data_IF_811995340210
#
_entry.id   IF_811995340210
#
_cell.length_a   1.000
_cell.length_b   1.000
_cell.length_c   1.000
_cell.angle_alpha   90.00
_cell.angle_beta   90.00
_cell.angle_gamma   90.00
#
_symmetry.space_group_name_H-M   'P 1'
#
loop_
_entity.id
_entity.type
_entity.pdbx_description
1 polymer ?
#
# COMPACT_ATOMS: atom_id res chain seq x y z
N UNK A 1 -1.92 0.58 45.01
CA UNK A 1 -1.61 1.66 43.97
C UNK A 1 -1.97 0.89 42.73
N UNK A 2 -3.48 1.99 42.37
CA UNK A 2 -4.13 1.15 40.89
C UNK A 2 -3.20 0.70 39.75
N UNK A 3 -2.60 -0.25 39.31
CA UNK A 3 -1.85 -0.13 38.04
C UNK A 3 -2.55 -0.54 36.54
N UNK A 4 -3.72 -1.01 36.71
CA UNK A 4 -4.65 -1.79 35.74
C UNK A 4 -5.96 -1.01 36.08
N UNK A 5 -6.67 -0.54 34.73
CA UNK A 5 -8.33 -0.05 34.96
C UNK A 5 -9.02 -0.78 33.89
N UNK A 6 -9.79 -1.54 34.17
CA UNK A 6 -10.73 -2.24 33.09
C UNK A 6 -12.26 -1.47 33.07
N UNK A 7 -12.94 -1.45 32.23
CA UNK A 7 -13.88 -0.50 32.02
C UNK A 7 -14.43 -0.35 30.83
N UNK A 8 -14.43 -2.30 30.36
CA UNK A 8 -15.03 -2.58 29.12
C UNK A 8 -16.86 -2.46 29.34
N UNK A 9 -17.58 -1.88 28.13
CA UNK A 9 -19.35 -2.37 28.15
C UNK A 9 -19.55 -1.07 29.64
N UNK A 10 -18.85 -0.14 29.70
CA UNK A 10 -19.50 0.49 30.51
C UNK A 10 -19.60 1.85 29.86
N UNK A 11 -21.32 2.65 30.17
CA UNK A 11 -21.37 4.15 29.98
C UNK A 11 -20.64 5.05 30.11
N UNK A 12 -19.05 6.23 30.08
CA UNK A 12 -18.89 6.69 30.78
C UNK A 12 -19.22 8.31 30.14
N UNK A 13 -19.54 9.35 30.76
CA UNK A 13 -19.92 10.77 30.32
C UNK A 13 -18.65 11.65 30.56
N UNK A 14 -18.74 12.75 30.09
CA UNK A 14 -17.63 13.73 29.59
C UNK A 14 -17.06 13.98 31.03
N UNK A 15 -18.08 13.83 32.41
CA UNK A 15 -17.56 14.33 33.66
C UNK A 15 -16.72 13.20 34.12
N UNK A 16 -17.05 11.75 33.93
CA UNK A 16 -16.29 10.67 34.36
C UNK A 16 -14.83 10.88 33.48
N UNK A 17 -14.95 10.85 32.26
CA UNK A 17 -14.05 10.75 31.32
C UNK A 17 -13.09 11.74 32.35
N UNK A 18 -12.92 12.84 32.64
CA UNK A 18 -12.43 13.51 33.27
C UNK A 18 -11.61 13.41 34.64
N UNK A 19 -12.58 12.57 35.27
CA UNK A 19 -12.06 11.92 36.45
C UNK A 19 -11.26 10.84 36.12
N UNK A 20 -11.38 10.05 35.20
CA UNK A 20 -11.03 8.92 34.93
C UNK A 20 -9.21 9.47 34.35
N UNK A 21 -9.20 10.71 33.89
CA UNK A 21 -7.70 11.13 33.24
C UNK A 21 -6.62 10.98 34.30
N UNK A 22 -7.30 11.72 35.49
CA UNK A 22 -6.69 11.82 36.70
C UNK A 22 -5.83 9.85 37.25
N UNK A 23 -7.00 9.00 37.57
CA UNK A 23 -6.65 7.98 37.55
C UNK A 23 -5.51 7.56 36.52
N UNK A 24 -5.53 7.52 35.37
CA UNK A 24 -4.63 7.12 34.49
C UNK A 24 -3.41 7.18 34.10
N UNK A 25 -2.95 9.06 34.93
CA UNK A 25 -1.63 9.11 34.67
C UNK A 25 -0.61 8.43 35.08
N UNK A 26 -1.21 7.21 36.04
CA UNK A 26 0.06 6.41 36.54
C UNK A 26 -0.10 4.91 36.03
N UNK A 27 -1.02 5.05 35.36
CA UNK A 27 -1.96 3.60 35.17
C UNK A 27 -0.86 2.50 34.01
N UNK A 28 -0.72 0.91 33.63
CA UNK A 28 0.11 0.32 33.06
C UNK A 28 -0.72 -0.02 31.57
N UNK A 29 -1.84 -0.37 32.37
CA UNK A 29 -2.63 -1.25 31.53
C UNK A 29 -4.22 -0.10 31.84
N UNK A 30 -5.09 0.54 30.51
CA UNK A 30 -6.19 1.05 30.40
C UNK A 30 -7.12 0.32 29.44
N UNK A 31 -7.79 -0.37 29.77
CA UNK A 31 -8.96 -1.21 28.85
C UNK A 31 -10.76 -0.87 28.80
N UNK A 32 -10.49 -0.24 27.60
CA UNK A 32 -12.23 0.44 28.03
C UNK A 32 -12.95 -0.04 26.53
N UNK A 33 -12.38 -1.07 26.21
CA UNK A 33 -13.27 -1.56 24.83
C UNK A 33 -15.23 -1.07 25.44
N UNK A 34 -15.26 -1.34 23.94
CA UNK A 34 -17.39 -0.85 23.92
C UNK A 34 -17.32 0.05 25.10
N UNK A 35 -16.88 1.08 25.50
CA UNK A 35 -17.04 2.09 26.79
C UNK A 35 -17.75 3.73 26.38
N UNK A 36 -18.42 3.77 25.03
CA UNK A 36 -18.60 5.05 24.39
C UNK A 36 -18.48 6.65 25.43
N UNK A 37 -17.17 6.76 24.99
CA UNK A 37 -16.36 7.89 26.16
C UNK A 37 -17.07 9.29 25.07
N UNK A 38 -17.52 9.39 23.95
CA UNK A 38 -17.91 10.64 22.97
C UNK A 38 -16.41 11.68 23.12
N UNK A 39 -16.66 12.62 21.81
CA UNK A 39 -15.22 13.30 21.43
C UNK A 39 -14.54 13.75 22.79
N UNK A 40 -15.71 14.16 23.72
CA UNK A 40 -15.09 15.31 24.31
C UNK A 40 -14.21 14.19 25.88
N UNK A 41 -15.05 13.05 25.85
CA UNK A 41 -14.30 11.97 26.92
C UNK A 41 -13.03 11.71 26.24
N UNK A 42 -12.65 11.60 25.21
CA UNK A 42 -11.83 10.56 24.34
C UNK A 42 -10.64 12.03 24.62
N UNK A 43 -10.90 13.30 24.17
CA UNK A 43 -10.32 14.22 24.38
C UNK A 43 -9.46 14.53 25.92
N UNK A 44 -10.56 14.25 26.52
CA UNK A 44 -9.94 14.13 28.32
C UNK A 44 -8.96 12.81 28.65
N UNK A 45 -9.30 11.99 28.26
CA UNK A 45 -8.63 10.66 28.36
C UNK A 45 -7.29 11.05 27.68
N UNK A 46 -6.88 11.44 26.23
CA UNK A 46 -5.82 11.82 26.05
C UNK A 46 -4.85 12.37 26.62
N UNK A 47 -5.25 13.73 26.84
CA UNK A 47 -4.75 14.71 27.74
C UNK A 47 -3.87 14.42 28.98
N UNK A 48 -4.32 13.34 29.41
CA UNK A 48 -3.99 12.62 30.74
C UNK A 48 -3.28 11.75 30.60
N UNK A 49 -3.31 11.16 29.24
CA UNK A 49 -2.80 9.94 28.76
C UNK A 49 -1.32 10.48 28.24
N UNK A 50 -1.23 11.47 27.39
CA UNK A 50 -0.41 12.09 26.95
C UNK A 50 0.86 12.32 28.35
N UNK A 51 0.48 12.51 29.24
CA UNK A 51 1.94 12.53 30.95
C UNK A 51 1.82 11.24 31.47
N UNK A 52 1.42 10.37 30.76
CA UNK A 52 1.25 8.76 31.56
C UNK A 52 2.94 8.44 30.67
N UNK A 53 4.01 8.07 31.24
CA UNK A 53 5.27 7.78 31.31
C UNK A 53 5.42 5.90 31.03
N UNK A 54 4.10 5.48 31.53
CA UNK A 54 4.14 4.11 32.11
C UNK A 54 2.94 2.84 31.77
N UNK A 55 2.24 3.41 30.67
CA UNK A 55 1.17 3.00 29.74
C UNK A 55 1.81 2.19 29.14
N UNK A 56 1.86 0.86 29.25
CA UNK A 56 1.84 -0.46 28.45
C UNK A 56 0.80 -0.88 27.36
N UNK A 57 -0.50 -1.00 27.84
CA UNK A 57 -1.91 -1.47 26.70
C UNK A 57 -2.76 -0.06 27.08
N UNK A 58 -3.04 0.30 25.77
CA UNK A 58 -4.15 0.88 25.74
C UNK A 58 -5.52 0.17 24.59
N UNK A 59 -6.73 -0.18 25.23
CA UNK A 59 -7.44 -0.76 24.31
C UNK A 59 -9.01 0.14 24.59
N UNK A 60 -8.72 0.26 23.48
CA UNK A 60 -9.80 1.47 22.47
C UNK A 60 -10.98 0.62 21.83
N UNK A 61 -11.01 -0.57 21.40
CA UNK A 61 -11.94 -1.40 20.57
C UNK A 61 -13.79 -0.58 20.35
N UNK A 62 -14.58 -0.49 19.60
CA UNK A 62 -15.64 -0.20 19.96
C UNK A 62 -16.13 0.71 20.73
N UNK A 63 -15.45 1.80 20.38
CA UNK A 63 -15.52 3.30 21.12
C UNK A 63 -16.24 4.12 20.62
N UNK A 64 -16.43 4.20 19.13
CA UNK A 64 -17.29 5.14 18.11
C UNK A 64 -16.19 6.41 17.63
N UNK A 65 -14.69 6.17 18.12
CA UNK A 65 -13.65 6.80 17.09
C UNK A 65 -13.71 7.35 16.10
N UNK A 66 -14.07 8.36 15.51
CA UNK A 66 -14.15 8.88 14.55
C UNK A 66 -12.37 9.38 14.21
N UNK A 67 -12.43 10.67 12.86
CA UNK A 67 -10.94 11.34 12.14
C UNK A 67 -10.83 12.11 13.39
N UNK A 68 -11.41 12.74 14.22
CA UNK A 68 -10.98 13.51 14.96
C UNK A 68 -10.43 13.09 16.26
N UNK A 69 -10.73 11.85 16.77
CA UNK A 69 -10.66 11.33 17.81
C UNK A 69 -9.39 10.56 17.81
N UNK A 70 -9.18 9.64 16.54
CA UNK A 70 -7.90 9.50 16.24
C UNK A 70 -6.94 10.25 15.99
N UNK A 71 -7.14 11.24 16.14
CA UNK A 71 -5.94 12.33 16.16
C UNK A 71 -5.90 12.47 17.56
N UNK A 72 -6.57 12.83 18.76
CA UNK A 72 -5.91 12.68 20.08
C UNK A 72 -5.02 11.77 20.10
N UNK A 73 -5.93 10.26 19.77
CA UNK A 73 -4.95 9.28 20.25
C UNK A 73 -3.48 9.33 19.19
N UNK A 74 -3.66 9.23 18.20
CA UNK A 74 -2.04 9.61 17.40
C UNK A 74 -1.34 10.64 18.17
N UNK A 75 -1.94 11.21 19.05
CA UNK A 75 -1.04 12.24 20.05
C UNK A 75 -0.53 11.62 21.38
N UNK A 76 -1.56 10.59 21.77
CA UNK A 76 -1.11 9.86 22.81
C UNK A 76 0.41 9.31 22.19
N UNK A 77 0.07 8.26 21.92
CA UNK A 77 1.08 7.95 20.57
C UNK A 77 2.20 8.22 20.59
N UNK A 78 2.49 9.21 19.86
CA UNK A 78 3.56 10.47 19.75
C UNK A 78 4.17 10.72 21.11
N UNK A 79 3.50 11.12 22.38
CA UNK A 79 4.04 11.52 23.36
C UNK A 79 4.09 10.24 24.42
N UNK A 80 3.54 9.15 24.24
CA UNK A 80 4.29 7.93 25.17
C UNK A 80 5.09 6.50 24.09
N UNK A 81 6.40 6.29 25.47
CA UNK A 81 7.73 5.91 24.79
C UNK A 81 7.70 4.28 25.43
N UNK A 82 6.49 4.01 25.98
CA UNK A 82 6.35 2.67 26.74
C UNK A 82 5.19 1.77 26.50
N UNK A 83 4.22 2.19 26.07
CA UNK A 83 3.43 1.62 25.13
C UNK A 83 3.87 0.45 23.61
N UNK A 84 3.50 -0.97 24.36
CA UNK A 84 3.58 -1.95 23.26
C UNK A 84 2.33 -2.23 22.85
N UNK A 85 0.86 -2.04 23.37
CA UNK A 85 -0.12 -2.51 22.76
C UNK A 85 -1.05 -1.77 22.62
N UNK A 86 -1.74 -1.90 21.49
CA UNK A 86 -2.61 0.02 21.26
C UNK A 86 -3.65 -1.30 20.33
N UNK A 87 -4.87 -0.94 20.94
CA UNK A 87 -6.20 -2.09 19.95
C UNK A 87 -6.71 -0.86 19.89
N UNK A 88 -7.63 -0.99 18.46
CA UNK A 88 -8.18 0.32 18.20
C UNK A 88 -9.35 -0.04 17.45
N UNK A 89 -9.45 -1.21 16.79
CA UNK A 89 -10.00 -1.89 15.90
C UNK A 89 -11.74 -1.77 15.78
N UNK A 90 -12.81 -1.65 15.40
CA UNK A 90 -13.41 -2.00 15.36
C UNK A 90 -14.52 0.08 15.37
N UNK A 91 -13.83 0.82 15.05
CA UNK A 91 -14.03 2.22 14.92
C UNK A 91 -14.47 2.83 13.91
N UNK A 92 -14.79 4.08 14.03
CA UNK A 92 -15.54 4.31 12.54
C UNK A 92 -14.51 5.63 12.04
N UNK A 93 -13.28 5.30 12.12
CA UNK A 93 -12.27 6.33 11.53
C UNK A 93 -12.00 6.15 10.23
N UNK A 94 -11.94 7.56 9.39
CA UNK A 94 -11.73 7.09 8.08
C UNK A 94 -10.07 7.27 7.31
N UNK A 95 -10.14 7.84 6.50
CA UNK A 95 -8.83 7.79 5.62
C UNK A 95 -7.86 8.20 6.46
N UNK A 96 -8.37 9.83 7.30
CA UNK A 96 -7.42 10.61 7.75
C UNK A 96 -7.37 10.34 8.79
N UNK A 97 -8.21 10.13 9.64
CA UNK A 97 -7.90 9.11 11.27
C UNK A 97 -6.76 8.04 10.90
N UNK A 98 -7.09 7.13 10.05
CA UNK A 98 -5.90 5.88 9.95
C UNK A 98 -4.51 6.36 9.85
N UNK A 99 -4.73 7.16 8.62
CA UNK A 99 -3.19 8.15 8.00
C UNK A 99 -2.02 8.63 9.81
N UNK A 100 -2.90 9.38 10.19
CA UNK A 100 -2.63 9.62 11.74
C UNK A 100 -2.12 8.57 12.96
N UNK A 101 -3.14 8.10 12.64
CA UNK A 101 -2.81 6.36 13.57
C UNK A 101 -1.50 5.40 13.53
N UNK A 102 -1.67 5.77 12.08
CA UNK A 102 -0.25 4.88 11.16
C UNK A 102 0.80 5.64 11.24
N UNK A 103 1.16 6.89 11.47
CA UNK A 103 2.05 7.85 11.47
C UNK A 103 2.57 7.68 12.84
N UNK A 104 1.63 7.88 13.83
CA UNK A 104 2.25 7.90 15.23
C UNK A 104 2.12 6.63 15.30
N UNK A 105 2.48 5.88 15.21
CA UNK A 105 2.56 4.10 15.89
C UNK A 105 4.26 3.82 14.77
N UNK A 106 4.26 4.24 13.82
CA UNK A 106 5.73 4.52 13.38
C UNK A 106 6.63 4.92 14.04
N UNK A 107 6.70 6.49 14.83
CA UNK A 107 7.15 7.16 15.46
C UNK A 107 7.27 6.44 16.62
N UNK A 108 6.02 5.53 17.63
CA UNK A 108 6.55 5.16 18.43
C UNK A 108 6.76 3.68 18.93
N UNK A 109 6.72 3.01 17.66
CA UNK A 109 6.83 1.39 17.55
C UNK A 109 7.52 0.90 16.28
N UNK A 110 9.23 1.83 16.25
CA UNK A 110 9.66 1.14 15.40
C UNK A 110 9.80 -0.48 14.84
N UNK A 111 9.13 -1.25 15.67
CA UNK A 111 9.32 -2.78 15.54
C UNK A 111 7.46 -3.01 14.68
N UNK A 112 6.74 -1.82 14.56
CA UNK A 112 5.49 -1.69 13.83
C UNK A 112 5.54 -1.68 11.94
N UNK A 113 6.03 -0.56 11.99
CA UNK A 113 6.85 -0.11 10.62
C UNK A 113 7.92 -0.77 10.38
N UNK A 114 7.44 -1.21 9.01
CA UNK A 114 8.90 -1.51 8.45
C UNK A 114 10.01 -0.43 8.09
N UNK A 115 11.46 -0.23 9.12
CA UNK A 115 12.08 0.75 9.23
C UNK A 115 12.95 1.40 7.63
N UNK A 116 11.77 1.10 6.67
CA UNK A 116 11.85 1.42 5.18
C UNK A 116 12.00 3.67 4.94
N UNK A 117 13.33 3.48 5.76
CA UNK A 117 13.83 4.69 5.50
C UNK A 117 15.23 4.68 4.12
N UNK A 118 15.57 5.89 4.16
CA UNK A 118 16.55 6.20 3.16
C UNK A 118 17.95 5.25 2.90
N UNK A 119 17.95 4.96 4.37
CA UNK A 119 19.70 3.92 4.43
C UNK A 119 18.83 2.23 4.20
N UNK A 120 17.85 1.90 4.19
CA UNK A 120 16.76 0.51 4.42
C UNK A 120 16.59 0.35 2.70
N UNK A 121 15.78 1.51 1.95
CA UNK A 121 15.47 1.71 0.86
C UNK A 121 16.36 1.78 -0.32
N UNK A 122 17.31 3.01 0.50
CA UNK A 122 18.46 3.23 -0.72
C UNK A 122 17.55 4.90 -1.49
N UNK A 123 18.16 5.13 -2.24
CA UNK A 123 17.75 6.82 -3.24
C UNK A 123 16.73 5.84 -4.11
N UNK A 124 15.89 6.48 -5.02
CA UNK A 124 14.81 6.48 -6.08
C UNK A 124 13.96 4.69 -6.35
N UNK A 125 13.26 4.77 -5.00
CA UNK A 125 11.83 3.32 -4.97
C UNK A 125 11.12 3.84 -6.08
N UNK A 126 10.74 3.22 -7.26
CA UNK A 126 9.77 3.37 -8.47
C UNK A 126 8.66 2.70 -7.92
N UNK A 127 8.97 1.17 -7.29
CA UNK A 127 7.76 0.14 -7.39
C UNK A 127 7.57 -0.26 -5.76
N UNK A 128 6.81 -0.08 -5.44
CA UNK A 128 6.04 -0.84 -4.33
C UNK A 128 5.20 -2.30 -4.38
N UNK A 129 5.06 -3.12 -4.32
CA UNK A 129 4.33 -4.24 -3.60
C UNK A 129 3.80 -5.06 -2.35
N UNK A 130 3.13 -5.18 -2.50
CA UNK A 130 2.38 -6.01 -0.91
C UNK A 130 1.67 -7.29 -1.40
N UNK A 131 2.14 -8.33 -0.75
CA UNK A 131 1.68 -9.43 -1.26
C UNK A 131 0.72 -9.90 0.23
N UNK A 132 -0.13 -10.87 -0.60
CA UNK A 132 -1.09 -11.56 0.68
C UNK A 132 -0.75 -11.88 1.98
N UNK A 133 0.20 -12.21 2.31
CA UNK A 133 1.34 -12.22 3.28
C UNK A 133 1.74 -11.11 4.27
N UNK A 134 1.17 -9.97 3.89
CA UNK A 134 1.85 -8.93 3.94
C UNK A 134 3.18 -8.51 4.32
N UNK A 135 4.24 -9.60 3.05
CA UNK A 135 5.53 -9.17 2.77
C UNK A 135 5.15 -7.87 1.64
N UNK A 136 6.22 -6.44 2.15
CA UNK A 136 6.36 -5.61 1.29
C UNK A 136 7.32 -5.71 0.42
N UNK A 137 7.57 -5.44 -1.01
CA UNK A 137 8.24 -5.52 -1.42
C UNK A 137 9.29 -3.83 -2.28
N UNK A 138 10.24 -3.42 -2.42
CA UNK A 138 10.25 -2.13 -3.20
C UNK A 138 11.39 -2.78 -3.82
N UNK A 139 11.26 -1.90 -5.13
CA UNK A 139 12.80 -1.85 -5.82
C UNK A 139 13.60 -0.70 -5.34
N UNK A 140 14.89 -0.68 -5.69
CA UNK A 140 15.81 0.12 -5.69
C UNK A 140 16.92 0.21 -6.63
N UNK A 141 16.38 1.55 -7.34
CA UNK A 141 17.01 1.75 -8.78
C UNK A 141 19.05 1.82 -8.69
N UNK A 142 19.50 2.58 -7.18
CA UNK A 142 20.61 2.62 -7.05
C UNK A 142 21.13 1.31 -6.77
N UNK A 143 20.99 0.59 -6.45
CA UNK A 143 21.74 -0.83 -6.03
C UNK A 143 20.71 -1.45 -6.81
N UNK A 144 19.79 -1.38 -7.92
CA UNK A 144 19.54 -2.33 -8.98
C UNK A 144 19.18 -3.71 -8.19
N UNK A 145 18.32 -3.72 -6.91
CA UNK A 145 17.88 -4.49 -6.47
C UNK A 145 16.37 -4.35 -5.97
N UNK A 146 15.33 -5.85 -5.38
CA UNK A 146 14.61 -5.65 -4.63
C UNK A 146 14.46 -5.49 -2.87
N UNK A 147 14.48 -4.80 -1.66
CA UNK A 147 14.30 -5.14 -1.10
C UNK A 147 12.78 -5.69 -0.63
N UNK A 148 13.04 -6.57 -0.02
CA UNK A 148 11.58 -7.33 0.57
C UNK A 148 11.63 -7.87 2.35
N UNK A 149 10.52 -6.72 2.72
CA UNK A 149 10.25 -7.01 4.32
C UNK A 149 9.05 -8.36 4.71
N UNK A 150 9.70 -9.08 5.33
CA UNK A 150 8.80 -10.60 5.52
C UNK A 150 8.59 -10.13 7.78
N UNK A 151 7.52 -10.61 7.59
CA UNK A 151 7.00 -10.63 8.93
C UNK A 151 7.38 -9.46 10.17
N UNK A 152 6.95 -8.25 9.69
CA UNK A 152 7.27 -6.92 10.52
C UNK A 152 8.99 -7.11 10.88
N UNK A 153 10.15 -7.79 10.11
CA UNK A 153 11.31 -7.39 10.04
C UNK A 153 11.58 -5.54 9.73
N UNK A 154 12.88 -5.64 10.56
CA UNK A 154 13.18 -4.61 10.73
C UNK A 154 14.24 -4.21 9.69
N UNK A 155 14.94 -5.34 9.44
CA UNK A 155 15.59 -5.31 7.95
C UNK A 155 15.35 -6.03 6.80
N UNK A 156 15.20 -5.36 5.49
CA UNK A 156 15.10 -6.35 4.68
C UNK A 156 16.20 -7.29 4.00
N UNK A 157 15.80 -8.31 3.52
CA UNK A 157 16.15 -9.03 2.71
C UNK A 157 16.31 -8.33 0.95
N UNK A 158 17.59 -8.52 0.64
CA UNK A 158 17.83 -7.96 -0.74
C UNK A 158 18.06 -8.89 -1.71
N UNK A 159 17.12 -8.30 -3.04
CA UNK A 159 17.39 -9.40 -3.82
C UNK A 159 18.37 -8.52 -5.05
N UNK A 160 19.48 -9.19 -5.30
CA UNK A 160 19.96 -8.29 -6.45
C UNK A 160 19.54 -8.56 -7.89
N UNK A 161 19.08 -7.31 -8.68
CA UNK A 161 19.27 -7.94 -9.87
C UNK A 161 20.26 -7.53 -10.78
N UNK A 162 20.54 -8.79 -11.44
CA UNK A 162 21.47 -8.71 -12.37
C UNK A 162 21.46 -7.64 -13.31
N UNK A 163 22.88 -6.69 -13.82
CA UNK A 163 22.88 -5.87 -14.70
C UNK A 163 22.51 -4.34 -14.71
N UNK A 164 22.57 -4.04 -13.56
CA UNK A 164 22.34 -2.43 -12.85
C UNK A 164 21.65 -1.71 -13.50
N UNK A 165 20.61 -2.33 -13.56
CA UNK A 165 19.66 -2.15 -14.02
C UNK A 165 18.46 -0.84 -13.25
N UNK A 166 17.79 -0.05 -13.77
CA UNK A 166 16.76 1.09 -13.26
C UNK A 166 15.47 0.02 -12.92
N UNK A 167 15.02 -0.86 -12.36
CA UNK A 167 13.79 -1.51 -11.97
C UNK A 167 13.14 -0.29 -11.86
N UNK A 168 11.80 -0.14 -12.66
CA UNK A 168 10.54 0.96 -12.89
C UNK A 168 9.24 0.21 -12.31
N UNK A 169 8.94 -1.22 -12.93
CA UNK A 169 7.69 -1.98 -11.89
C UNK A 169 8.40 -3.43 -11.56
N UNK A 170 7.40 -3.97 -10.34
CA UNK A 170 7.74 -4.62 -9.84
C UNK A 170 6.47 -5.61 -9.39
N UNK A 171 5.97 -6.74 -9.85
CA UNK A 171 4.67 -7.69 -9.40
C UNK A 171 5.43 -8.89 -8.59
N UNK A 172 4.72 -9.25 -7.61
CA UNK A 172 4.58 -10.55 -7.26
C UNK A 172 3.18 -11.68 -7.73
N UNK A 173 3.39 -12.74 -8.00
CA UNK A 173 2.27 -13.91 -8.16
C UNK A 173 2.09 -14.44 -7.05
N UNK A 174 1.24 -15.19 -6.13
CA UNK A 174 0.51 -15.82 -5.14
C UNK A 174 1.85 -16.61 -4.88
N UNK A 175 2.36 -17.21 -6.02
CA UNK A 175 3.10 -18.68 -5.66
C UNK A 175 4.30 -17.74 -5.04
N UNK A 176 4.44 -16.96 -4.88
CA UNK A 176 5.72 -15.61 -4.45
C UNK A 176 7.06 -15.55 -5.74
N UNK A 177 6.71 -15.81 -6.92
CA UNK A 177 7.31 -15.18 -8.33
C UNK A 177 7.46 -13.83 -8.14
N UNK A 178 8.73 -13.32 -7.93
CA UNK A 178 8.56 -11.78 -8.12
C UNK A 178 8.93 -11.41 -9.59
N UNK A 179 8.50 -10.43 -10.26
CA UNK A 179 8.80 -10.06 -11.79
C UNK A 179 9.38 -8.55 -11.30
N UNK A 180 10.41 -8.42 -12.19
CA UNK A 180 10.74 -6.44 -12.29
C UNK A 180 11.19 -6.37 -13.77
N UNK A 181 10.93 -5.32 -13.98
CA UNK A 181 11.59 -4.95 -15.18
C UNK A 181 12.61 -4.70 -15.27
N UNK A 182 13.53 -4.98 -16.11
CA UNK A 182 14.94 -4.68 -15.87
C UNK A 182 15.53 -3.49 -17.10
N UNK A 183 14.33 -2.90 -17.27
CA UNK A 183 15.14 -1.23 -18.56
C UNK A 183 16.23 -1.77 -19.05
N UNK A 184 16.25 -2.85 -19.89
CA UNK A 184 16.52 -3.41 -20.85
C UNK A 184 16.02 -4.42 -21.83
N UNK A 185 14.59 -3.57 -21.51
CA UNK A 185 13.20 -4.07 -22.62
C UNK A 185 13.17 -6.20 -22.13
N UNK A 186 13.63 -6.20 -21.15
CA UNK A 186 13.33 -7.86 -20.38
C UNK A 186 12.09 -7.54 -19.30
N UNK A 187 11.62 -8.26 -18.74
CA UNK A 187 11.04 -8.73 -17.31
C UNK A 187 11.93 -9.99 -17.02
N UNK A 188 12.24 -9.85 -15.51
CA UNK A 188 13.32 -10.55 -15.37
C UNK A 188 12.49 -11.07 -13.77
N UNK A 189 12.61 -12.60 -13.26
CA UNK A 189 12.05 -13.19 -12.30
C UNK A 189 12.49 -14.20 -11.56
N UNK A 190 12.27 -14.09 -10.65
CA UNK A 190 12.60 -15.03 -9.41
C UNK A 190 12.05 -15.40 -8.05
N UNK A 191 12.09 -16.80 -7.69
CA UNK A 191 11.24 -17.35 -6.47
C UNK A 191 12.47 -17.09 -5.30
N UNK A 192 11.71 -16.22 -4.19
CA UNK A 192 12.40 -15.98 -3.19
C UNK A 192 13.81 -16.96 -2.49
N UNK A 193 13.45 -18.11 -2.71
CA UNK A 193 14.31 -19.33 -2.12
C UNK A 193 14.63 -20.26 -3.02
N UNK A 194 15.30 -19.53 -4.42
CA UNK A 194 16.16 -20.43 -5.45
C UNK A 194 17.08 -19.40 -5.88
N UNK A 195 17.71 -19.85 -5.76
CA UNK A 195 19.26 -19.35 -6.17
C UNK A 195 19.61 -19.65 -7.26
N UNK A 196 19.40 -19.03 -8.72
CA UNK A 196 20.16 -19.30 -9.68
C UNK A 196 19.19 -19.59 -10.69
N UNK A 197 17.45 -19.80 -10.80
CA UNK A 197 16.82 -19.97 -11.89
C UNK A 197 16.19 -18.44 -11.97
N UNK A 198 16.79 -17.86 -12.45
CA UNK A 198 16.28 -16.44 -13.45
C UNK A 198 16.19 -16.93 -14.80
N UNK A 199 14.75 -16.15 -15.24
CA UNK A 199 13.91 -16.25 -16.13
C UNK A 199 14.04 -14.53 -16.75
N UNK A 200 14.26 -14.33 -18.08
CA UNK A 200 13.99 -12.87 -18.55
C UNK A 200 13.23 -13.40 -19.66
N UNK A 201 12.19 -12.14 -20.13
CA UNK A 201 11.12 -12.53 -20.74
C UNK A 201 11.21 -11.25 -21.44
N UNK A 202 11.67 -11.09 -23.00
CA UNK A 202 11.61 -9.79 -23.69
C UNK A 202 10.07 -9.59 -24.03
N UNK A 203 10.33 -8.18 -23.80
CA UNK A 203 9.09 -7.15 -23.44
C UNK A 203 8.72 -6.16 -24.91
N UNK A 204 9.84 -5.53 -25.55
CA UNK A 204 10.12 -4.73 -26.57
C UNK A 204 10.84 -3.74 -26.31
N UNK A 205 10.52 -3.15 -24.72
CA UNK A 205 10.76 -1.75 -24.30
C UNK A 205 10.65 -1.99 -22.58
N UNK A 206 10.92 -0.90 -22.44
CA UNK A 206 11.27 -0.88 -20.43
C UNK A 206 9.63 -0.91 -20.47
N UNK A 207 9.12 -1.86 -18.97
CA UNK A 207 7.81 -2.02 -18.26
C UNK A 207 7.52 -1.16 -17.66
N UNK A 208 6.70 0.09 -17.64
CA UNK A 208 6.43 1.08 -16.79
C UNK A 208 5.06 0.61 -15.63
N UNK A 209 4.23 -0.56 -15.94
CA UNK A 209 3.02 -0.84 -15.86
C UNK A 209 3.40 -2.70 -15.93
N UNK A 210 3.18 -3.46 -14.69
CA UNK A 210 3.41 -5.01 -14.34
C UNK A 210 2.53 -5.49 -13.63
N UNK A 211 2.04 -6.57 -15.00
CA UNK A 211 1.20 -7.41 -14.34
C UNK A 211 0.94 -9.09 -14.76
N UNK A 212 0.85 -9.92 -13.67
CA UNK A 212 0.56 -11.60 -14.08
C UNK A 212 -0.88 -11.78 -13.79
N UNK A 213 -1.46 -12.19 -14.79
CA UNK A 213 -3.01 -12.90 -14.56
C UNK A 213 -2.48 -14.38 -14.06
N UNK A 214 -3.84 -14.93 -13.42
CA UNK A 214 -4.05 -16.17 -12.90
C UNK A 214 -3.91 -17.44 -13.89
N UNK A 215 -3.54 -16.98 -15.60
CA UNK A 215 -3.05 -18.10 -16.72
C UNK A 215 -2.07 -17.89 -17.30
N UNK A 216 -0.67 -17.23 -16.21
CA UNK A 216 0.34 -16.80 -16.74
C UNK A 216 0.14 -15.93 -17.51
N UNK A 217 -0.29 -15.09 -17.69
CA UNK A 217 -0.42 -14.04 -19.25
C UNK A 217 0.53 -12.89 -17.91
N UNK A 218 1.70 -12.16 -18.84
CA UNK A 218 2.09 -10.93 -18.25
C UNK A 218 1.78 -9.83 -19.47
N UNK A 219 1.34 -9.27 -18.68
CA UNK A 219 1.25 -7.56 -19.04
C UNK A 219 1.89 -6.76 -19.12
N UNK A 220 2.28 -6.01 -19.66
CA UNK A 220 3.13 -4.69 -19.98
C UNK A 220 2.75 -3.60 -20.36
N UNK A 221 2.99 -1.94 -20.00
CA UNK A 221 2.35 -1.14 -20.18
C UNK A 221 3.96 -0.48 -21.05
N UNK A 222 3.96 -0.08 -22.35
CA UNK A 222 4.87 0.08 -23.03
C UNK A 222 4.74 1.65 -22.66
N UNK A 223 5.11 2.71 -22.38
CA UNK A 223 4.76 3.99 -22.11
C UNK A 223 4.77 4.87 -23.33
N UNK A 224 6.20 4.46 -23.54
CA UNK A 224 6.61 5.61 -24.89
C UNK A 224 6.12 5.49 -26.01
N UNK A 225 5.42 4.16 -26.54
CA UNK A 225 4.42 3.61 -27.35
C UNK A 225 3.14 3.51 -27.16
N UNK A 226 2.91 4.10 -26.29
CA UNK A 226 1.16 4.19 -25.57
C UNK A 226 0.59 3.05 -25.83
N UNK A 227 1.19 2.00 -25.56
CA UNK A 227 0.05 0.60 -25.87
C UNK A 227 0.67 -0.37 -24.31
N UNK A 228 -0.32 -0.94 -24.28
CA UNK A 228 -0.26 -2.30 -23.12
C UNK A 228 -0.44 -3.56 -23.79
N UNK A 229 1.08 -4.38 -23.99
CA UNK A 229 0.83 -5.78 -24.64
C UNK A 229 0.63 -6.70 -23.55
N UNK A 230 0.59 -7.80 -23.95
CA UNK A 230 0.11 -8.88 -23.26
C UNK A 230 1.22 -10.11 -23.67
N UNK A 231 1.49 -11.24 -23.09
CA UNK A 231 2.76 -12.48 -23.53
C UNK A 231 2.17 -13.65 -22.26
N UNK A 232 1.92 -14.59 -23.25
CA UNK A 232 1.71 -16.35 -22.72
C UNK A 232 2.81 -17.01 -22.16
N UNK A 233 3.24 -16.62 -20.81
CA UNK A 233 4.58 -17.75 -19.80
C UNK A 233 4.53 -19.15 -20.08
N UNK A 234 3.36 -19.50 -20.68
CA UNK A 234 3.44 -20.77 -20.79
C UNK A 234 4.07 -21.12 -22.42
N UNK A 235 4.50 -19.75 -23.07
CA UNK A 235 4.76 -20.25 -24.80
C UNK A 235 6.53 -19.74 -24.36
N UNK A 236 7.31 -20.89 -25.70
CA UNK A 236 8.57 -20.64 -25.52
C UNK A 236 8.88 -19.39 -26.79
N UNK A 237 7.88 -19.16 -27.60
CA UNK A 237 8.38 -17.35 -28.31
C UNK A 237 7.81 -16.49 -27.67
N UNK A 238 8.68 -15.67 -28.21
CA UNK A 238 8.71 -14.01 -27.91
C UNK A 238 7.76 -13.25 -28.76
N UNK A 239 6.05 -13.76 -28.72
CA UNK A 239 4.90 -13.59 -29.24
C UNK A 239 4.44 -12.76 -28.32
N UNK A 240 3.87 -11.23 -28.74
CA UNK A 240 3.25 -10.60 -28.08
C UNK A 240 2.40 -9.97 -28.19
N UNK A 241 1.07 -9.81 -27.82
CA UNK A 241 -0.15 -8.74 -28.55
C UNK A 241 -0.54 -7.64 -27.83
N UNK A 242 -0.89 -6.52 -28.63
CA UNK A 242 -0.61 -5.51 -28.10
C UNK A 242 -3.07 -5.80 -27.62
N UNK A 243 -3.03 -5.65 -26.56
CA UNK A 243 -3.85 -5.15 -25.75
C UNK A 243 -5.12 -4.19 -25.29
N UNK A 244 -4.20 -2.86 -25.64
CA UNK A 244 -4.75 -1.58 -25.40
C UNK A 244 -3.89 -0.70 -26.11
N UNK A 245 -4.30 0.35 -26.06
CA UNK A 245 -3.58 1.30 -27.17
C UNK A 245 -3.49 1.06 -28.36
N UNK A 246 -2.91 2.21 -29.47
CA UNK A 246 -2.95 2.25 -30.82
C UNK A 246 -1.18 2.72 -31.39
N UNK A 247 -0.05 2.03 -30.56
CA UNK A 247 0.94 2.67 -31.00
C UNK A 247 1.22 3.93 -31.68
N UNK A 248 0.46 4.67 -30.95
CA UNK A 248 0.43 6.48 -31.59
C UNK A 248 -0.32 7.04 -29.68
N UNK A 249 0.45 7.75 -29.93
CA UNK A 249 -0.79 8.90 -28.46
C UNK A 249 -2.36 9.67 -29.00
N UNK A 250 -3.00 8.98 -27.93
CA UNK A 250 -4.39 9.82 -28.75
C UNK A 250 -5.12 9.56 -27.12
N UNK A 251 -6.92 10.29 -27.44
CA UNK A 251 -7.75 10.39 -26.41
C UNK A 251 -8.93 9.13 -26.83
N UNK A 252 -9.23 9.63 -27.75
CA UNK A 252 -10.29 9.00 -28.36
C UNK A 252 -10.23 6.99 -28.61
N UNK A 253 -11.34 6.66 -27.98
CA UNK A 253 -11.40 5.41 -28.24
C UNK A 253 -10.03 4.71 -27.33
N UNK A 254 -9.39 3.42 -28.24
CA UNK A 254 -8.52 2.46 -27.45
C UNK A 254 -7.38 3.22 -27.39
N UNK A 255 -6.83 4.49 -27.77
CA UNK A 255 -6.11 5.21 -27.95
C UNK A 255 -5.71 5.63 -26.32
N UNK A 256 -4.14 5.67 -26.20
CA UNK A 256 -3.14 5.71 -24.93
C UNK A 256 -2.55 6.94 -25.06
N UNK A 257 -2.29 7.81 -23.88
CA UNK A 257 -0.95 8.48 -23.90
C UNK A 257 -0.75 8.32 -22.85
N UNK A 258 1.11 7.42 -22.38
CA UNK A 258 1.94 7.51 -21.80
C UNK A 258 1.44 6.53 -20.93
N UNK A 259 0.59 5.53 -20.94
CA UNK A 259 0.39 4.22 -20.23
C UNK A 259 1.30 4.02 -18.96
N UNK A 260 0.70 3.99 -17.48
CA UNK A 260 1.82 3.67 -16.56
C UNK A 260 1.10 2.51 -15.89
N UNK A 261 0.59 2.78 -14.60
CA UNK A 261 0.21 1.57 -13.98
C UNK A 261 -0.75 0.83 -14.47
N UNK A 262 -0.87 -0.72 -14.38
CA UNK A 262 -2.11 -1.85 -15.09
C UNK A 262 -2.70 -2.67 -13.88
N UNK A 263 -3.83 -3.21 -13.78
CA UNK A 263 -4.06 -4.45 -13.38
C UNK A 263 -5.58 -5.10 -14.16
N UNK A 264 -5.43 -6.30 -14.29
CA UNK A 264 -6.60 -6.98 -14.92
C UNK A 264 -7.16 -7.55 -13.95
N UNK A 265 -8.62 -7.24 -14.08
CA UNK A 265 -9.53 -8.10 -13.14
C UNK A 265 -9.77 -9.63 -13.48
N UNK A 266 -10.64 -9.87 -12.39
CA UNK A 266 -10.92 -11.75 -12.83
C UNK A 266 -11.72 -12.01 -13.84
N UNK A 267 -12.49 -10.79 -14.41
CA UNK A 267 -13.02 -11.26 -16.11
C UNK A 267 -12.10 -10.89 -17.20
N UNK A 268 -10.35 -10.97 -16.64
CA UNK A 268 -9.57 -10.80 -18.16
C UNK A 268 -10.11 -9.26 -18.46
N UNK A 269 -10.55 -8.33 -17.58
CA UNK A 269 -10.87 -6.64 -18.15
C UNK A 269 -9.50 -6.10 -17.66
N UNK A 270 -8.73 -5.00 -18.53
CA UNK A 270 -7.95 -4.23 -18.39
C UNK A 270 -8.36 -3.02 -17.71
N UNK A 271 -7.47 -2.54 -16.49
CA UNK A 271 -7.63 -1.37 -16.31
C UNK A 271 -6.18 -0.42 -16.40
N UNK A 272 -5.99 0.59 -17.40
CA UNK A 272 -5.27 1.23 -17.43
C UNK A 272 -5.20 2.68 -16.87
N UNK A 273 -4.03 2.97 -16.10
CA UNK A 273 -3.86 4.24 -16.00
C UNK A 273 -3.34 5.08 -17.15
N UNK A 274 -4.33 6.11 -17.83
CA UNK A 274 -3.37 6.56 -19.19
C UNK A 274 -3.17 8.22 -18.71
N UNK A 275 -1.71 8.17 -18.21
CA UNK A 275 -1.02 8.74 -17.54
C UNK A 275 -1.65 10.44 -17.84
N UNK A 276 -1.14 10.60 -18.97
CA UNK A 276 -1.47 11.86 -19.87
C UNK A 276 -2.27 12.68 -20.16
N UNK A 277 -3.46 11.72 -20.64
CA UNK A 277 -4.75 11.74 -20.62
C UNK A 277 -5.22 12.11 -19.32
N UNK A 278 -4.84 12.38 -18.47
CA UNK A 278 -5.48 12.57 -16.95
C UNK A 278 -6.82 11.50 -16.50
N UNK A 279 -6.40 9.82 -16.91
CA UNK A 279 -7.66 9.51 -16.78
C UNK A 279 -7.43 7.87 -16.33
N UNK A 280 -8.39 6.85 -16.11
CA UNK A 280 -8.27 5.80 -15.77
C UNK A 280 -9.40 4.73 -16.94
N UNK A 281 -8.49 4.49 -18.04
CA UNK A 281 -9.63 3.41 -18.88
C UNK A 281 -9.71 1.51 -18.42
N UNK A 282 -11.01 1.39 -18.85
CA UNK A 282 -11.43 -0.05 -19.09
C UNK A 282 -11.33 -0.37 -20.07
N UNK A 283 -10.75 -1.87 -19.97
CA UNK A 283 -10.32 -2.24 -21.88
C UNK A 283 -11.30 -3.80 -21.16
N UNK A 284 -12.76 -4.01 -21.90
CA UNK A 284 -12.96 -5.41 -21.58
C UNK A 284 -12.49 -5.95 -22.55
N UNK A 285 -12.44 -7.47 -22.10
CA UNK A 285 -12.31 -8.89 -23.34
C UNK A 285 -13.10 -8.84 -24.67
N UNK A 286 -12.63 -8.81 -25.71
CA UNK A 286 -13.46 -8.97 -26.82
C UNK A 286 -14.48 -7.71 -26.88
N UNK A 287 -14.60 -6.93 -26.08
CA UNK A 287 -15.31 -5.20 -26.79
C UNK A 287 -14.75 -4.71 -26.99
N UNK A 288 -15.13 -4.14 -28.34
CA UNK A 288 -14.37 -3.12 -29.31
C UNK A 288 -14.65 -1.50 -28.54
N UNK A 289 -15.24 -2.05 -27.57
CA UNK A 289 -15.27 -0.03 -26.54
C UNK A 289 -14.56 -0.28 -25.37
N UNK A 290 -13.75 0.50 -25.20
CA UNK A 290 -13.34 1.33 -23.91
C UNK A 290 -14.13 2.04 -23.38
N UNK A 291 -14.03 2.29 -21.93
CA UNK A 291 -14.44 2.97 -21.12
C UNK A 291 -13.79 3.80 -20.14
N UNK A 292 -14.12 4.90 -20.05
CA UNK A 292 -13.42 5.72 -19.05
C UNK A 292 -14.19 5.51 -17.64
N UNK A 293 -13.25 5.08 -16.31
CA UNK A 293 -13.91 5.25 -15.09
C UNK A 293 -13.38 5.80 -14.17
N UNK A 294 -12.15 6.67 -13.84
CA UNK A 294 -12.31 7.69 -13.27
C UNK A 294 -11.57 8.55 -13.96
N UNK A 295 -11.42 9.85 -13.54
CA UNK A 295 -10.88 11.14 -14.22
C UNK A 295 -11.18 11.53 -15.35
N UNK A 296 -10.32 12.63 -16.42
CA UNK A 296 -11.28 13.22 -17.61
C UNK A 296 -11.59 12.72 -18.28
N UNK A 297 -12.53 12.50 -18.58
CA UNK A 297 -13.58 11.80 -20.00
C UNK A 297 -15.28 11.36 -19.36
N UNK A 298 -16.26 11.33 -20.55
CA UNK A 298 -17.65 10.96 -19.64
C UNK A 298 -17.34 9.55 -19.33
N UNK A 299 -18.27 9.40 -18.01
CA UNK A 299 -19.01 9.91 -17.48
C UNK A 299 -17.75 10.25 -16.47
N UNK A 300 -17.31 11.63 -16.02
CA UNK A 300 -16.85 12.50 -15.19
C UNK A 300 -16.61 11.65 -13.80
N UNK A 301 -16.34 10.92 -12.94
CA UNK A 301 -16.68 10.58 -11.97
C UNK A 301 -15.82 11.23 -10.88
N UNK A 302 -14.70 11.70 -11.05
CA UNK A 302 -13.51 11.90 -10.28
C UNK A 302 -12.54 12.75 -11.02
N UNK A 303 -11.83 13.83 -11.03
CA UNK A 303 -10.67 14.72 -11.08
C UNK A 303 -9.41 13.58 -11.08
N UNK A 304 -8.68 13.37 -12.03
CA UNK A 304 -7.13 12.48 -11.48
C UNK A 304 -6.06 14.13 -12.33
N UNK A 305 -5.15 13.73 -11.69
CA UNK A 305 -3.67 14.19 -12.27
C UNK A 305 -3.12 13.19 -12.23
N UNK A 306 -2.23 12.99 -13.89
CA UNK A 306 -1.27 12.08 -13.98
C UNK A 306 -1.23 10.66 -13.39
N UNK A 307 -2.25 10.12 -13.30
CA UNK A 307 -2.64 8.84 -12.92
C UNK A 307 -1.84 7.59 -12.66
N UNK A 308 -1.18 7.27 -11.40
CA UNK A 308 -0.90 5.04 -12.04
C UNK A 308 -1.76 4.30 -11.33
N UNK A 309 -1.79 3.16 -11.42
CA UNK A 309 -2.39 2.32 -10.40
C UNK A 309 -1.57 1.44 -10.39
N UNK A 310 -1.63 0.77 -8.67
CA UNK A 310 -0.82 -0.12 -7.94
C UNK A 310 -1.62 -1.29 -7.65
#
# INVERSE_FOLDING_TARGET
KLSKLYLKNNFVEDVGSQHLGNALRKNRIFDSANSQFGTVGIQYLADALQENTTLLRLHFEENDVGDLEAQYLANILHANRTLNTFLIGSNPFGHHGAHRLADALCNNLPKLCPAATSSTIGSYPYAVFIDQNNKIYVTNQQMSSVQVWINDSSLPKTIAIRNNNYPISLFVTDDGTIYVDDNNNYVTSWLLNKTGNQSSLYTGETCYGLFIDKNNSLYCSLSDNHIVITRSLNRSDNQTAIVAGSNCFGFLGNSLYYPRGIIVDTNYSLCVADCQNHRVQLFRLGAGNTTTIAGWGPPVTITLYYPSIF
#
